data_IF_753031574252
#
_entry.id   IF_753031574252
#
_cell.length_a   1.000
_cell.length_b   1.000
_cell.length_c   1.000
_cell.angle_alpha   90.00
_cell.angle_beta   90.00
_cell.angle_gamma   90.00
#
_symmetry.space_group_name_H-M   'P 1'
#
loop_
_entity.id
_entity.type
_entity.pdbx_description
1 polymer ?
#
# COMPACT_ATOMS: atom_id res chain seq x y z
N UNK A 1 13.72 33.38 13.35
CA UNK A 1 13.01 31.75 13.76
C UNK A 1 13.71 30.88 12.41
N UNK A 2 13.91 29.94 13.63
CA UNK A 2 15.25 28.92 13.30
C UNK A 2 14.51 27.99 11.82
N UNK A 3 15.64 27.43 11.23
CA UNK A 3 15.34 27.19 9.54
C UNK A 3 14.29 25.52 9.42
N UNK A 4 14.16 25.24 11.14
CA UNK A 4 12.85 23.87 11.29
C UNK A 4 12.28 24.22 11.61
N UNK A 5 11.80 25.79 12.05
CA UNK A 5 10.49 26.37 12.31
C UNK A 5 10.02 26.54 10.74
N UNK A 6 10.85 26.92 10.06
CA UNK A 6 9.84 27.04 8.96
C UNK A 6 9.56 26.24 7.94
N UNK A 7 10.40 25.04 7.82
CA UNK A 7 10.48 23.66 7.27
C UNK A 7 9.56 23.11 8.06
N UNK A 8 9.17 23.02 9.17
CA UNK A 8 7.92 22.57 9.95
C UNK A 8 6.16 23.07 9.50
N UNK A 9 6.61 24.73 9.09
CA UNK A 9 5.67 25.30 8.77
C UNK A 9 5.12 24.95 7.42
N UNK A 10 5.63 25.01 6.92
CA UNK A 10 5.66 24.61 5.74
C UNK A 10 4.96 23.51 5.00
N UNK A 11 5.85 22.50 5.61
CA UNK A 11 4.98 21.09 5.88
C UNK A 11 3.61 20.95 6.27
N UNK A 12 3.22 21.66 7.16
CA UNK A 12 2.28 21.43 7.84
C UNK A 12 0.93 22.55 6.96
N UNK A 13 1.58 23.33 6.65
CA UNK A 13 0.42 24.09 5.53
C UNK A 13 0.43 23.19 4.28
N UNK A 14 1.58 22.34 4.03
CA UNK A 14 1.25 21.65 2.58
C UNK A 14 0.32 21.04 2.45
N UNK A 15 -0.15 20.34 3.52
CA UNK A 15 -1.02 19.14 3.61
C UNK A 15 -2.35 20.13 4.02
N UNK A 16 -2.10 20.78 4.74
CA UNK A 16 -3.77 21.33 5.31
C UNK A 16 -4.61 23.08 4.80
N UNK A 17 -5.10 22.92 3.93
CA UNK A 17 -5.67 23.81 2.85
C UNK A 17 -6.07 24.73 3.59
N UNK A 18 -6.29 25.02 5.17
CA UNK A 18 -6.92 25.96 6.45
C UNK A 18 -5.49 26.70 6.06
N UNK A 19 -4.41 26.13 6.36
CA UNK A 19 -3.15 27.02 7.17
C UNK A 19 -2.70 27.93 5.68
N UNK A 20 -2.57 29.46 6.02
CA UNK A 20 -1.85 30.27 5.36
C UNK A 20 -0.67 30.05 4.84
N UNK A 21 -0.37 30.65 3.68
CA UNK A 21 1.11 30.92 2.78
C UNK A 21 1.71 30.67 3.79
N UNK A 22 3.19 29.48 3.79
CA UNK A 22 3.90 30.15 5.07
C UNK A 22 4.79 31.67 4.79
N UNK A 23 4.96 32.47 5.93
CA UNK A 23 5.73 33.75 5.50
C UNK A 23 7.36 33.26 5.27
N UNK A 24 7.88 34.41 4.93
CA UNK A 24 9.08 34.47 3.83
C UNK A 24 9.46 33.84 2.60
N UNK A 25 8.21 33.11 1.77
CA UNK A 25 8.72 32.94 0.94
C UNK A 25 8.00 33.36 -0.30
N UNK A 26 9.30 33.78 -1.29
CA UNK A 26 9.75 34.80 -2.42
C UNK A 26 9.06 33.89 -4.05
N UNK A 27 8.61 35.09 -4.73
CA UNK A 27 8.53 34.49 -5.97
C UNK A 27 9.85 34.85 -6.80
N UNK A 28 10.31 34.27 -7.66
CA UNK A 28 11.46 34.81 -8.17
C UNK A 28 11.23 36.20 -9.58
N UNK A 29 9.35 36.13 -9.52
CA UNK A 29 9.25 37.43 -10.90
C UNK A 29 8.72 37.47 -9.85
N UNK A 30 8.24 38.43 -8.50
CA UNK A 30 7.70 39.17 -7.75
C UNK A 30 5.85 38.65 -7.59
N UNK A 31 5.18 37.93 -8.39
CA UNK A 31 4.11 37.44 -8.09
C UNK A 31 3.59 37.08 -6.83
N UNK A 32 2.50 37.03 -7.01
CA UNK A 32 2.01 36.56 -5.39
C UNK A 32 2.16 35.14 -4.58
N UNK A 33 3.08 35.38 -3.75
CA UNK A 33 3.71 33.55 -3.69
C UNK A 33 2.37 32.80 -2.58
N UNK A 34 1.09 33.33 -2.33
CA UNK A 34 0.13 32.40 -1.90
C UNK A 34 -0.24 31.47 -3.42
N UNK A 35 -0.64 32.27 -4.25
CA UNK A 35 -1.23 31.77 -5.45
C UNK A 35 0.08 30.48 -5.71
N UNK A 36 1.16 30.66 -5.76
CA UNK A 36 2.10 29.59 -6.37
C UNK A 36 2.05 28.39 -5.21
N UNK A 37 2.18 28.83 -4.22
CA UNK A 37 1.60 27.77 -3.08
C UNK A 37 0.96 26.90 -2.80
N UNK A 38 -0.40 27.65 -3.25
CA UNK A 38 -1.73 27.35 -3.64
C UNK A 38 -1.84 25.70 -4.86
N UNK A 39 -0.96 26.35 -5.62
CA UNK A 39 -0.67 25.18 -6.66
C UNK A 39 0.55 24.04 -6.58
N UNK A 40 1.36 24.72 -5.59
CA UNK A 40 2.59 23.21 -5.00
C UNK A 40 1.67 22.54 -4.28
N UNK A 41 0.83 23.00 -3.64
CA UNK A 41 0.07 22.24 -2.28
C UNK A 41 -0.94 21.22 -3.23
N UNK A 42 -1.60 21.85 -4.44
CA UNK A 42 -2.43 21.24 -4.92
C UNK A 42 -1.73 19.83 -5.72
N UNK A 43 -0.62 19.83 -6.15
CA UNK A 43 0.45 19.37 -7.59
C UNK A 43 0.74 18.24 -6.24
N UNK A 44 1.26 17.90 -5.05
CA UNK A 44 1.65 17.74 -4.23
C UNK A 44 0.38 16.56 -3.47
N UNK A 45 -0.64 16.95 -3.05
CA UNK A 45 -2.21 16.69 -2.70
C UNK A 45 -2.44 15.43 -3.85
N UNK A 46 -2.33 15.62 -5.27
CA UNK A 46 -2.64 15.09 -6.34
C UNK A 46 -1.33 13.87 -6.88
N UNK A 47 -0.23 13.89 -6.62
CA UNK A 47 0.63 13.29 -6.83
C UNK A 47 0.72 12.38 -5.77
N UNK A 48 0.28 12.54 -4.12
CA UNK A 48 -0.01 11.14 -3.72
C UNK A 48 -0.97 10.38 -3.43
N UNK A 49 -2.38 11.31 -3.96
CA UNK A 49 -3.67 10.66 -4.38
C UNK A 49 -3.09 9.35 -5.29
N UNK A 50 -2.38 10.29 -6.50
CA UNK A 50 -2.05 9.42 -7.61
C UNK A 50 -0.93 8.08 -7.12
N UNK A 51 -0.11 8.23 -6.08
CA UNK A 51 0.47 7.12 -5.87
C UNK A 51 -0.03 6.00 -5.08
N UNK A 52 -1.16 6.35 -4.53
CA UNK A 52 -2.03 5.71 -4.26
C UNK A 52 -2.71 4.85 -4.83
N UNK A 53 -3.57 5.68 -5.97
CA UNK A 53 -4.44 5.10 -6.51
C UNK A 53 -3.25 4.17 -7.83
N UNK A 54 -1.53 4.19 -7.90
CA UNK A 54 -1.28 3.00 -8.70
C UNK A 54 -1.11 2.38 -7.47
N UNK A 55 -0.96 2.40 -6.17
CA UNK A 55 -0.46 1.33 -5.27
C UNK A 55 -1.73 0.34 -4.89
N UNK A 56 -2.73 0.99 -4.97
CA UNK A 56 -4.11 0.12 -4.65
C UNK A 56 -5.02 0.35 -6.15
N UNK A 57 -5.23 -0.34 -7.47
CA UNK A 57 -5.19 -0.54 -8.15
C UNK A 57 -6.62 -1.05 -8.07
N UNK A 58 -6.59 -2.50 -7.55
CA UNK A 58 -8.24 -3.03 -7.47
C UNK A 58 -9.10 -2.77 -6.72
N UNK A 59 -8.35 -1.99 -5.01
CA UNK A 59 -9.43 -1.66 -4.42
C UNK A 59 -9.85 -0.05 -5.16
N UNK A 60 -9.02 0.75 -5.84
CA UNK A 60 -9.71 1.63 -6.58
C UNK A 60 -11.27 1.20 -7.55
N UNK A 61 -10.82 0.04 -7.93
CA UNK A 61 -11.84 -0.93 -9.15
C UNK A 61 -12.98 -0.88 -7.94
N UNK A 62 -12.83 -1.55 -7.51
CA UNK A 62 -13.95 -2.19 -6.56
C UNK A 62 -14.75 -0.88 -5.76
N UNK A 63 -14.66 0.39 -5.87
CA UNK A 63 -15.54 1.63 -5.25
C UNK A 63 -15.50 2.46 -6.12
N UNK A 64 -14.69 2.27 -7.49
CA UNK A 64 -15.11 3.63 -8.84
C UNK A 64 -13.75 4.71 -8.45
N UNK A 65 -13.60 5.32 -9.50
CA UNK A 65 -12.04 5.84 -9.05
C UNK A 65 -12.48 7.54 -8.53
N UNK A 66 -13.68 7.99 -8.44
CA UNK A 66 -13.84 9.23 -7.98
C UNK A 66 -14.41 9.08 -6.06
N UNK A 67 -14.75 7.87 -5.65
CA UNK A 67 -14.94 7.79 -4.12
C UNK A 67 -13.35 7.05 -3.84
N UNK A 68 -12.61 7.03 -4.62
CA UNK A 68 -11.33 6.00 -4.02
C UNK A 68 -10.73 7.52 -4.00
N UNK A 69 -10.55 8.46 -4.88
CA UNK A 69 -10.15 9.53 -4.92
C UNK A 69 -9.92 10.70 -3.59
N UNK A 70 -11.24 10.39 -3.66
CA UNK A 70 -12.12 11.41 -2.10
C UNK A 70 -11.50 10.33 -0.80
N UNK A 71 -11.25 9.49 -0.71
CA UNK A 71 -11.20 8.61 0.32
C UNK A 71 -9.21 8.63 0.32
N UNK A 72 -8.73 8.83 -0.64
CA UNK A 72 -7.22 8.87 -0.67
C UNK A 72 -6.74 10.08 0.17
N UNK A 73 -7.58 11.36 -1.12
CA UNK A 73 -7.35 12.38 -0.23
C UNK A 73 -7.49 12.70 1.39
N UNK A 74 -8.35 12.21 2.04
CA UNK A 74 -8.58 11.91 3.28
C UNK A 74 -7.49 11.07 4.13
N UNK A 75 -7.16 10.49 3.51
CA UNK A 75 -6.12 9.56 3.72
C UNK A 75 -5.14 10.38 3.95
N UNK A 76 -4.64 10.93 2.82
CA UNK A 76 -3.05 11.87 2.65
C UNK A 76 -3.11 12.88 3.85
N UNK A 77 -4.05 13.53 4.21
CA UNK A 77 -4.37 14.81 5.47
C UNK A 77 -3.89 14.03 6.35
N UNK A 78 -5.00 12.72 6.82
CA UNK A 78 -4.89 12.42 8.42
C UNK A 78 -3.36 11.21 8.40
N UNK A 79 -2.89 10.77 7.19
CA UNK A 79 -1.51 10.31 7.43
C UNK A 79 -0.79 10.91 6.43
N UNK A 80 0.20 11.94 6.67
CA UNK A 80 0.88 12.12 5.61
C UNK A 80 2.08 11.54 6.03
N UNK A 81 2.82 11.45 4.76
CA UNK A 81 4.50 10.64 4.26
C UNK A 81 5.56 11.05 5.18
N UNK A 82 6.24 10.30 5.73
CA UNK A 82 7.20 10.59 6.69
C UNK A 82 8.52 9.97 6.25
N UNK A 83 8.82 9.65 4.90
CA UNK A 83 9.73 9.19 4.75
C UNK A 83 9.71 9.79 3.29
N UNK A 84 10.49 10.05 2.62
CA UNK A 84 10.89 10.58 1.46
C UNK A 84 11.02 8.96 0.15
N UNK A 85 10.68 8.06 0.32
CA UNK A 85 10.66 6.70 0.00
C UNK A 85 8.89 6.44 -0.12
N UNK A 86 8.64 6.82 -1.93
CA UNK A 86 6.92 6.70 -1.75
C UNK A 86 6.42 5.27 -1.53
N UNK A 87 7.18 4.04 -1.87
CA UNK A 87 7.04 2.95 -2.13
C UNK A 87 6.30 2.51 -0.81
N UNK A 88 7.11 2.94 0.38
CA UNK A 88 6.21 2.40 1.44
C UNK A 88 5.33 3.13 2.08
N UNK A 89 4.50 4.51 0.99
CA UNK A 89 3.68 5.33 1.26
C UNK A 89 2.16 4.00 0.95
N UNK A 90 1.29 4.38 2.00
CA UNK A 90 0.15 3.30 1.89
C UNK A 90 0.16 2.38 2.77
N UNK A 91 1.11 2.20 3.40
CA UNK A 91 0.73 1.27 4.68
C UNK A 91 -0.28 0.97 5.73
N UNK A 92 -0.19 2.52 5.51
CA UNK A 92 -1.88 2.55 6.79
C UNK A 92 -3.30 2.66 6.14
N UNK A 93 -2.97 2.59 4.83
CA UNK A 93 -4.08 2.55 3.64
C UNK A 93 -5.19 1.69 4.41
N UNK A 94 -5.11 -0.01 4.24
CA UNK A 94 -5.99 -0.89 4.98
C UNK A 94 -6.47 -0.69 6.35
N UNK A 95 -5.67 -0.40 7.03
CA UNK A 95 -6.31 0.15 8.56
C UNK A 95 -7.38 1.71 8.77
N UNK A 96 -7.06 2.69 7.56
CA UNK A 96 -7.80 3.49 7.67
C UNK A 96 -8.89 3.30 7.15
N UNK A 97 -8.99 2.33 5.83
CA UNK A 97 -10.15 1.43 5.02
C UNK A 97 -11.17 0.89 6.19
N UNK A 98 -10.49 -0.31 6.93
CA UNK A 98 -11.29 -0.36 7.60
C UNK A 98 -12.21 0.03 8.90
N UNK A 99 -11.39 1.09 9.13
CA UNK A 99 -12.30 2.17 9.95
C UNK A 99 -13.13 3.38 9.12
N UNK A 100 -13.22 3.45 7.83
CA UNK A 100 -13.93 4.77 7.04
C UNK A 100 -15.40 3.91 6.91
N UNK A 101 -15.90 4.97 7.50
CA UNK A 101 -17.79 4.53 7.46
C UNK A 101 -18.25 4.28 6.26
N UNK A 102 -17.85 4.94 5.03
CA UNK A 102 -18.07 5.29 3.57
C UNK A 102 -18.13 4.25 3.12
N UNK A 103 -17.13 3.30 3.28
CA UNK A 103 -16.96 2.33 2.24
C UNK A 103 -17.11 1.02 3.37
N UNK A 104 -18.30 0.98 4.33
CA UNK A 104 -18.71 -0.41 4.88
C UNK A 104 -19.76 -1.11 4.12
N UNK A 105 -20.03 -0.90 2.92
CA UNK A 105 -20.46 -1.59 1.97
C UNK A 105 -20.08 -2.28 1.54
N UNK A 106 -18.65 -2.45 1.33
CA UNK A 106 -17.64 -3.45 0.46
C UNK A 106 -16.72 -4.05 1.69
N UNK A 107 -17.01 -4.45 2.48
CA UNK A 107 -16.42 -4.90 3.66
C UNK A 107 -15.19 -5.48 3.73
N UNK A 108 -15.29 -6.37 2.76
CA UNK A 108 -13.40 -6.79 2.10
C UNK A 108 -12.68 -5.59 1.06
N UNK A 109 -13.08 -4.72 1.43
CA UNK A 109 -11.95 -3.60 0.25
C UNK A 109 -10.49 -3.82 1.16
N UNK A 110 -10.72 -3.21 2.75
CA UNK A 110 -9.79 -3.17 3.60
C UNK A 110 -8.54 -4.42 3.45
N UNK A 111 -9.21 -5.63 3.36
CA UNK A 111 -8.42 -6.92 3.21
C UNK A 111 -7.99 -7.42 1.44
N UNK A 112 -8.64 -6.63 0.64
CA UNK A 112 -8.03 -6.26 -0.74
C UNK A 112 -6.88 -5.40 -0.98
N UNK A 113 -6.90 -4.03 -0.13
CA UNK A 113 -5.90 -3.60 -0.06
C UNK A 113 -4.34 -4.04 0.47
N UNK A 114 -4.84 -4.61 1.51
CA UNK A 114 -3.52 -5.23 2.71
C UNK A 114 -3.22 -6.76 1.38
N UNK A 115 -3.81 -7.15 0.49
CA UNK A 115 -3.04 -7.79 -0.33
C UNK A 115 -2.54 -7.09 -1.14
N UNK A 116 -3.03 -6.18 -1.92
CA UNK A 116 -2.56 -5.43 -2.98
C UNK A 116 -1.04 -4.66 -2.31
N UNK A 117 -0.78 -4.31 -0.82
CA UNK A 117 -0.06 -3.60 -0.37
C UNK A 117 1.29 -4.22 0.26
N UNK A 118 0.57 -5.54 0.64
CA UNK A 118 1.60 -6.89 0.43
C UNK A 118 2.65 -7.30 -0.71
N UNK A 119 2.09 -7.68 -1.67
CA UNK A 119 2.46 -7.47 -2.98
C UNK A 119 3.61 -6.68 -3.59
N UNK A 120 3.29 -5.07 -3.28
CA UNK A 120 4.65 -4.01 -3.03
C UNK A 120 5.69 -4.59 -1.96
N UNK A 121 4.69 -4.71 -0.41
CA UNK A 121 6.43 -5.42 0.43
C UNK A 121 6.74 -6.61 -0.30
N UNK A 122 6.42 -7.68 -0.78
CA UNK A 122 7.00 -8.54 -1.37
C UNK A 122 8.19 -7.68 -2.91
N UNK A 123 7.37 -7.19 -3.44
CA UNK A 123 8.21 -7.07 -4.53
C UNK A 123 9.99 -6.25 -4.00
N UNK A 124 9.44 -5.20 -3.11
CA UNK A 124 10.45 -4.77 -2.88
C UNK A 124 11.52 -5.19 -1.41
N UNK A 125 11.68 -6.28 -1.00
CA UNK A 125 11.83 -7.37 0.39
C UNK A 125 13.26 -7.45 -0.44
N UNK A 126 13.74 -7.26 0.35
CA UNK A 126 15.71 -7.80 0.30
C UNK A 126 15.77 -9.27 -0.06
N UNK A 127 16.52 -9.51 -0.87
CA UNK A 127 17.21 -10.39 -2.08
C UNK A 127 17.80 -11.48 -1.08
N UNK A 128 16.78 -12.58 -0.99
CA UNK A 128 18.09 -13.67 0.27
C UNK A 128 17.48 -14.83 -0.95
N UNK A 129 18.86 -15.73 -0.89
CA UNK A 129 19.13 -17.27 -1.71
C UNK A 129 17.88 -18.03 -1.20
N UNK A 130 16.80 -18.64 -1.54
CA UNK A 130 16.18 -19.84 -1.36
C UNK A 130 17.27 -20.82 -0.91
N UNK A 131 16.53 -22.12 0.13
CA UNK A 131 17.30 -22.99 0.50
C UNK A 131 17.48 -23.89 -0.88
N UNK A 132 17.89 -24.61 -1.50
CA UNK A 132 18.20 -25.22 -2.63
C UNK A 132 17.38 -27.03 -2.51
N UNK A 133 16.72 -27.54 -3.11
CA UNK A 133 16.16 -28.38 -3.19
C UNK A 133 16.16 -29.78 -2.28
N UNK A 134 18.12 -30.05 -3.24
CA UNK A 134 18.77 -31.27 -2.10
C UNK A 134 19.09 -30.62 -0.86
N UNK A 135 19.41 -29.63 -0.30
CA UNK A 135 19.53 -28.82 0.83
C UNK A 135 18.58 -29.26 1.49
N UNK A 136 17.41 -29.45 1.25
CA UNK A 136 16.26 -29.60 1.85
C UNK A 136 15.58 -30.50 2.20
N UNK A 137 16.17 -31.68 0.98
CA UNK A 137 15.72 -33.25 0.79
C UNK A 137 16.89 -33.75 1.60
N UNK A 138 18.09 -33.40 2.20
CA UNK A 138 18.98 -34.04 2.79
C UNK A 138 18.98 -33.85 4.58
N UNK A 139 18.63 -32.42 4.38
CA UNK A 139 17.66 -32.67 5.99
C UNK A 139 16.70 -33.13 6.20
N UNK A 140 15.47 -33.69 5.37
CA UNK A 140 14.59 -34.48 5.41
C UNK A 140 14.47 -35.42 5.20
N UNK A 141 15.76 -36.30 5.12
CA UNK A 141 16.39 -37.32 4.95
C UNK A 141 17.05 -37.88 6.76
N UNK A 142 17.08 -37.36 7.10
CA UNK A 142 17.65 -37.37 8.44
C UNK A 142 16.32 -36.94 10.07
N UNK A 143 15.75 -37.63 10.10
CA UNK A 143 14.27 -37.86 10.96
C UNK A 143 14.77 -37.48 12.13
N UNK A 144 15.84 -37.96 12.93
CA UNK A 144 15.97 -37.54 13.97
C UNK A 144 16.72 -36.04 14.27
N UNK A 145 16.45 -35.45 13.09
CA UNK A 145 17.27 -33.97 13.01
C UNK A 145 15.76 -32.65 13.09
N UNK A 146 14.80 -33.65 12.50
CA UNK A 146 13.46 -32.94 12.26
C UNK A 146 12.83 -31.94 13.40
N UNK A 147 12.86 -32.34 14.52
CA UNK A 147 12.24 -31.78 15.85
C UNK A 147 13.28 -30.66 16.21
N UNK A 148 14.75 -29.98 15.32
CA UNK A 148 15.04 -29.18 15.79
C UNK A 148 15.24 -28.49 15.29
N UNK A 149 15.02 -28.66 14.10
CA UNK A 149 14.85 -27.59 12.68
C UNK A 149 14.43 -26.74 12.59
N UNK A 150 14.67 -25.51 12.45
CA UNK A 150 14.57 -23.88 11.88
C UNK A 150 14.13 -23.52 10.73
N UNK A 151 13.35 -23.30 10.05
CA UNK A 151 13.38 -22.77 8.75
C UNK A 151 13.39 -20.81 9.15
N UNK A 152 13.46 -20.55 8.31
CA UNK A 152 13.44 -18.79 8.50
C UNK A 152 12.72 -18.98 7.22
N UNK A 153 11.75 -17.64 7.29
CA UNK A 153 10.65 -17.19 6.01
C UNK A 153 11.71 -16.80 4.81
N UNK A 154 11.13 -16.76 3.63
CA UNK A 154 11.91 -16.14 2.57
C UNK A 154 11.72 -14.39 3.08
N UNK A 155 12.64 -12.85 2.87
CA UNK A 155 12.09 -11.87 2.78
C UNK A 155 10.90 -11.76 2.30
N UNK A 156 10.43 -11.45 1.54
CA UNK A 156 9.52 -11.61 0.14
C UNK A 156 8.37 -12.57 0.61
N UNK A 157 8.52 -13.57 1.33
CA UNK A 157 7.02 -14.15 1.82
C UNK A 157 6.35 -13.25 2.83
N UNK A 158 4.94 -13.58 2.36
CA UNK A 158 3.75 -12.94 3.34
C UNK A 158 2.70 -13.62 3.05
N UNK A 159 1.66 -13.81 4.32
CA UNK A 159 0.84 -14.47 4.80
C UNK A 159 -0.46 -13.50 5.22
N UNK A 160 -2.10 -13.79 4.02
CA UNK A 160 -2.71 -12.99 4.41
C UNK A 160 -4.10 -13.87 4.64
N UNK A 161 -4.77 -14.14 6.02
CA UNK A 161 -5.78 -14.81 6.37
C UNK A 161 -7.00 -13.87 5.95
N UNK A 162 -8.27 -13.84 5.30
CA UNK A 162 -9.50 -12.94 5.56
C UNK A 162 -10.31 -13.75 5.39
N UNK A 163 -11.43 -13.18 6.08
CA UNK A 163 -13.09 -14.33 5.70
C UNK A 163 -13.23 -13.89 4.18
N UNK A 164 -13.10 -13.33 3.72
CA UNK A 164 -12.89 -13.02 2.19
C UNK A 164 -12.38 -13.80 1.23
N UNK A 165 -13.15 -13.74 -0.33
CA UNK A 165 -12.09 -14.24 -1.15
C UNK A 165 -11.46 -13.20 -1.91
N UNK A 166 -10.66 -12.60 -1.45
CA UNK A 166 -9.63 -11.69 -1.83
C UNK A 166 -8.44 -11.80 -2.47
N UNK A 167 -7.91 -13.34 -2.84
CA UNK A 167 -7.36 -13.31 -3.79
C UNK A 167 -8.14 -13.65 -5.27
N UNK A 168 -9.22 -14.45 -4.95
CA UNK A 168 -10.22 -14.01 -6.14
C UNK A 168 -10.66 -13.09 -7.02
N UNK A 169 -11.40 -12.14 -5.87
CA UNK A 169 -11.52 -10.84 -5.77
C UNK A 169 -10.21 -10.40 -7.11
N UNK A 170 -9.19 -10.08 -6.24
CA UNK A 170 -7.72 -9.59 -7.07
C UNK A 170 -7.50 -9.92 -8.23
N UNK A 171 -7.74 -11.61 -8.56
CA UNK A 171 -7.77 -12.20 -9.65
C UNK A 171 -8.39 -11.69 -10.81
N UNK A 172 -9.90 -11.87 -10.32
CA UNK A 172 -10.93 -11.30 -11.23
C UNK A 172 -10.53 -10.38 -12.14
N UNK A 173 -10.08 -8.98 -11.21
CA UNK A 173 -9.65 -7.74 -11.47
C UNK A 173 -8.78 -7.53 -12.46
N UNK A 174 -7.10 -8.85 -12.44
CA UNK A 174 -6.12 -9.11 -13.24
C UNK A 174 -6.99 -9.74 -14.61
N UNK A 175 -8.16 -9.84 -14.59
CA UNK A 175 -8.57 -10.90 -15.92
C UNK A 175 -8.17 -11.87 -16.08
N UNK A 176 -7.99 -12.77 -14.83
CA UNK A 176 -7.31 -14.31 -14.54
C UNK A 176 -8.45 -15.29 -14.41
N UNK A 177 -9.93 -14.60 -13.89
CA UNK A 177 -11.11 -15.15 -13.76
C UNK A 177 -12.29 -14.48 -13.88
N UNK A 178 -13.48 -14.68 -14.04
CA UNK A 178 -14.15 -14.04 -14.70
C UNK A 178 -15.39 -13.68 -13.26
N UNK A 179 -15.51 -12.09 -13.26
CA UNK A 179 -16.21 -11.87 -11.89
C UNK A 179 -17.71 -12.01 -11.43
N UNK A 180 -18.18 -12.62 -12.23
CA UNK A 180 -19.47 -13.38 -12.12
C UNK A 180 -19.18 -14.75 -11.25
N UNK A 181 -18.12 -15.28 -11.45
CA UNK A 181 -17.54 -16.53 -10.73
C UNK A 181 -16.74 -16.27 -9.26
N UNK A 182 -17.01 -15.24 -8.39
CA UNK A 182 -16.51 -14.69 -7.07
C UNK A 182 -17.14 -14.89 -6.57
N UNK A 183 -17.57 -15.83 -5.22
CA UNK A 183 -18.26 -15.60 -4.06
C UNK A 183 -17.53 -14.61 -2.91
N UNK A 184 -17.79 -13.48 -3.30
CA UNK A 184 -17.14 -12.57 -2.10
C UNK A 184 -16.92 -12.77 -0.76
N UNK A 185 -18.02 -13.66 -0.12
CA UNK A 185 -17.77 -14.23 1.19
C UNK A 185 -17.20 -15.69 1.90
N UNK A 186 -16.69 -15.69 0.27
CA UNK A 186 -15.79 -17.17 0.79
C UNK A 186 -14.46 -16.94 1.66
N UNK A 187 -14.25 -17.88 2.65
CA UNK A 187 -12.85 -17.10 3.49
C UNK A 187 -11.49 -17.74 2.43
N UNK A 188 -10.64 -16.92 2.33
CA UNK A 188 -9.47 -17.10 1.72
C UNK A 188 -8.01 -16.85 2.57
N UNK A 189 -6.79 -17.69 2.48
CA UNK A 189 -5.71 -17.23 2.57
C UNK A 189 -4.74 -16.89 1.74
N UNK A 190 -3.84 -16.29 1.30
CA UNK A 190 -2.79 -15.82 0.49
C UNK A 190 -1.49 -16.20 0.77
N UNK A 191 -0.86 -16.98 0.24
CA UNK A 191 0.58 -16.28 0.07
C UNK A 191 1.19 -15.84 -1.08
N UNK A 192 1.73 -15.07 -0.47
CA UNK A 192 2.98 -13.67 -1.38
C UNK A 192 3.73 -13.76 -1.20
N UNK A 193 4.31 -14.00 -2.55
CA UNK A 193 6.14 -14.73 -2.57
C UNK A 193 6.81 -14.24 -3.98
N UNK A 194 7.87 -13.43 -3.81
CA UNK A 194 8.45 -12.99 -5.23
C UNK A 194 9.15 -13.96 -5.66
N UNK A 195 9.15 -14.53 -6.46
CA UNK A 195 9.77 -15.46 -7.47
C UNK A 195 10.79 -15.34 -8.55
N UNK A 196 11.36 -14.91 -8.21
CA UNK A 196 12.35 -13.99 -9.30
C UNK A 196 12.37 -12.48 -9.04
N UNK A 197 11.82 -12.24 -9.94
CA UNK A 197 11.40 -10.65 -10.38
C UNK A 197 9.58 -10.53 -10.32
N UNK A 198 8.71 -11.72 -10.49
CA UNK A 198 7.80 -11.27 -10.35
C UNK A 198 7.11 -12.04 -8.74
N UNK A 199 6.11 -11.42 -8.86
CA UNK A 199 5.18 -11.43 -7.57
C UNK A 199 3.98 -12.25 -8.07
N UNK A 200 3.97 -13.36 -7.06
CA UNK A 200 3.18 -14.40 -7.15
C UNK A 200 2.08 -13.93 -6.05
N UNK A 201 0.84 -14.72 -6.45
CA UNK A 201 -0.25 -14.81 -5.25
C UNK A 201 -0.56 -16.05 -5.41
N UNK A 202 -1.12 -17.02 -4.36
CA UNK A 202 -1.28 -18.31 -4.52
C UNK A 202 -2.44 -18.30 -3.15
N UNK A 203 -3.34 -19.09 -3.82
CA UNK A 203 -4.72 -19.29 -2.61
C UNK A 203 -4.19 -20.57 -1.92
N UNK A 204 -4.45 -20.87 -0.41
CA UNK A 204 -4.27 -21.72 0.40
C UNK A 204 -5.45 -22.51 1.02
#
# INVERSE_FOLDING_TARGET
>A
ESPESLQQAFAAALLDPDLPCPPGLRTWNGSDPAQRFAVYRNNVLVSLVDALADTFPVTRELVGDEFFRAMASLFVRQMPPRSTQLVDYGAGMPAFIATFAPAASVPYLADVARLEYLRIQACHAADALPLAAEQLARVLAQPEQLPALRLIAHPALRLLCSPYAIVSLWAAHQGLIALGDVEPYHPESALVVRAGREVEVITM
#
